data_IF_703512725282
#
_entry.id   IF_703512725282
#
_cell.length_a   1.000
_cell.length_b   1.000
_cell.length_c   1.000
_cell.angle_alpha   90.00
_cell.angle_beta   90.00
_cell.angle_gamma   90.00
#
_symmetry.space_group_name_H-M   'P 1'
#
loop_
_entity.id
_entity.type
_entity.pdbx_description
1 polymer ?
#
# COMPACT_ATOMS: atom_id res chain seq x y z
N UNK A 1 -35.04 -7.42 -14.25
CA UNK A 1 -33.56 -7.84 -14.09
C UNK A 1 -32.86 -6.69 -13.43
N UNK A 2 -33.17 -5.70 -14.02
CA UNK A 2 -32.55 -4.38 -13.67
C UNK A 2 -32.44 -3.84 -11.90
N UNK A 3 -33.72 -4.14 -11.30
CA UNK A 3 -34.27 -3.80 -10.00
C UNK A 3 -33.43 -4.45 -9.11
N UNK A 4 -33.32 -6.13 -9.63
CA UNK A 4 -32.40 -6.94 -8.78
C UNK A 4 -30.76 -6.34 -8.45
N UNK A 5 -30.50 -6.44 -9.72
CA UNK A 5 -29.17 -5.90 -9.94
C UNK A 5 -28.87 -4.45 -9.00
N UNK A 6 -30.03 -3.72 -8.91
CA UNK A 6 -29.70 -1.76 -8.53
C UNK A 6 -30.01 -2.46 -6.68
N UNK A 7 -30.63 -3.64 -6.41
CA UNK A 7 -31.39 -3.75 -5.01
C UNK A 7 -29.22 -4.71 -4.85
N UNK A 8 -28.76 -5.37 -5.65
CA UNK A 8 -27.33 -5.80 -5.33
C UNK A 8 -26.18 -4.77 -4.79
N UNK A 9 -26.40 -4.05 -5.86
CA UNK A 9 -25.27 -3.05 -6.24
C UNK A 9 -25.72 -2.10 -4.78
N UNK A 10 -26.51 -1.94 -4.39
CA UNK A 10 -26.61 -0.67 -2.80
C UNK A 10 -26.53 -1.85 -2.35
N UNK A 11 -26.97 -3.13 -1.74
CA UNK A 11 -26.30 -3.94 -0.77
C UNK A 11 -25.51 -3.96 -0.58
N UNK A 12 -24.52 -4.29 -1.42
CA UNK A 12 -22.81 -4.47 -1.91
C UNK A 12 -22.17 -3.22 -1.27
N UNK A 13 -22.55 -2.08 -2.02
CA UNK A 13 -22.01 -1.07 -1.84
C UNK A 13 -22.00 -0.56 -0.19
N UNK A 14 -23.41 -0.79 0.71
CA UNK A 14 -23.03 -0.48 2.06
C UNK A 14 -22.73 -1.29 2.99
N UNK A 15 -22.44 -2.68 2.54
CA UNK A 15 -21.78 -3.50 3.27
C UNK A 15 -20.18 -3.28 3.07
N UNK A 16 -19.65 -3.04 1.68
CA UNK A 16 -18.19 -2.57 1.45
C UNK A 16 -18.17 -1.45 2.46
N UNK A 17 -18.72 -0.35 2.43
CA UNK A 17 -18.58 0.61 3.17
C UNK A 17 -18.58 0.38 4.70
N UNK A 18 -19.42 -0.25 5.35
CA UNK A 18 -19.64 -1.05 7.22
C UNK A 18 -18.47 -1.71 7.35
N UNK A 19 -17.77 -2.83 6.52
CA UNK A 19 -17.46 -3.32 6.73
C UNK A 19 -15.87 -2.18 6.82
N UNK A 20 -15.49 -1.74 5.79
CA UNK A 20 -14.34 -0.93 6.01
C UNK A 20 -13.99 0.25 7.08
N UNK A 21 -15.33 0.53 6.96
CA UNK A 21 -15.36 1.63 8.42
C UNK A 21 -15.35 0.70 9.35
N UNK A 22 -15.66 -0.70 9.81
CA UNK A 22 -14.79 -1.69 11.04
C UNK A 22 -13.78 -1.49 11.06
N UNK A 23 -12.88 -2.40 9.84
CA UNK A 23 -11.86 -2.36 9.75
C UNK A 23 -10.79 -1.40 10.09
N UNK A 24 -11.14 -0.06 9.36
CA UNK A 24 -10.22 1.37 9.67
C UNK A 24 -10.29 1.44 11.10
N UNK A 25 -11.68 1.51 11.56
CA UNK A 25 -11.85 1.67 13.20
C UNK A 25 -11.28 1.16 14.02
N UNK A 26 -11.30 -0.31 13.70
CA UNK A 26 -10.56 -1.38 15.07
C UNK A 26 -8.77 -0.72 14.81
N UNK A 27 -8.61 -1.17 13.45
CA UNK A 27 -7.17 -0.86 13.13
C UNK A 27 -6.25 0.61 14.06
N UNK A 28 -7.34 1.66 13.57
CA UNK A 28 -6.98 2.66 13.87
C UNK A 28 -6.96 3.00 15.73
N UNK A 29 -8.47 1.82 16.23
CA UNK A 29 -8.46 1.61 17.56
C UNK A 29 -7.01 0.83 18.26
N UNK A 30 -6.81 -0.17 17.55
CA UNK A 30 -5.73 -0.62 17.96
C UNK A 30 -4.43 0.03 18.19
N UNK A 31 -4.09 0.85 16.49
CA UNK A 31 -2.97 1.68 17.03
C UNK A 31 -3.13 2.60 17.97
N UNK A 32 -4.05 2.99 18.20
CA UNK A 32 -4.08 4.34 19.34
C UNK A 32 -4.17 3.29 20.81
N UNK A 33 -4.57 2.39 20.65
CA UNK A 33 -4.31 1.79 22.23
C UNK A 33 -2.96 0.69 22.51
N UNK A 34 -2.07 0.45 21.21
CA UNK A 34 -1.34 -0.20 21.34
C UNK A 34 -0.13 0.17 20.45
N UNK A 35 0.92 0.28 20.72
CA UNK A 35 1.83 0.42 20.40
C UNK A 35 2.78 -1.00 20.17
N UNK A 36 2.77 -1.53 19.06
CA UNK A 36 3.88 -2.27 18.98
C UNK A 36 5.67 -2.36 19.05
N UNK A 37 6.15 -2.17 19.78
CA UNK A 37 7.61 -2.60 20.04
C UNK A 37 8.34 -4.17 19.54
N UNK A 38 9.53 -3.67 18.48
CA UNK A 38 9.87 -4.80 18.07
C UNK A 38 11.29 -4.50 18.36
N UNK A 39 12.18 -5.54 19.55
CA UNK A 39 13.45 -6.18 20.02
C UNK A 39 14.32 -6.30 18.69
N UNK A 40 16.06 -6.06 19.30
CA UNK A 40 16.70 -6.63 18.29
C UNK A 40 16.57 -8.12 17.84
N UNK A 41 15.83 -9.09 19.14
CA UNK A 41 15.46 -10.47 19.23
C UNK A 41 13.91 -10.91 18.57
N UNK A 42 13.72 -9.45 17.71
CA UNK A 42 12.50 -10.15 17.01
C UNK A 42 11.50 -10.42 17.97
N UNK A 43 11.47 -10.18 19.53
CA UNK A 43 10.36 -10.36 20.01
C UNK A 43 9.26 -8.96 20.00
N UNK A 44 8.26 -9.25 19.65
CA UNK A 44 7.31 -8.10 19.72
C UNK A 44 6.72 -7.95 21.19
N UNK A 45 6.34 -6.67 21.24
CA UNK A 45 5.87 -6.39 22.63
C UNK A 45 4.63 -5.27 22.75
N UNK A 46 3.45 -5.49 23.16
CA UNK A 46 2.19 -4.65 22.96
C UNK A 46 2.46 -3.60 24.38
N UNK A 47 2.79 -2.17 24.47
CA UNK A 47 2.94 -1.60 24.85
C UNK A 47 1.65 -0.30 24.34
N UNK A 48 1.54 0.30 25.58
CA UNK A 48 -0.03 1.15 25.48
C UNK A 48 0.83 2.39 25.14
N UNK A 49 0.01 3.28 23.68
CA UNK A 49 0.69 3.75 22.83
C UNK A 49 -0.23 5.77 23.57
N UNK A 50 1.32 5.96 24.07
CA UNK A 50 0.82 7.49 24.38
C UNK A 50 0.46 8.53 22.97
N UNK A 51 0.58 7.96 21.84
CA UNK A 51 0.48 8.76 20.81
C UNK A 51 -1.32 8.91 21.03
N UNK A 52 -2.24 8.89 22.12
CA UNK A 52 -3.54 9.04 21.84
C UNK A 52 -4.18 10.54 21.49
N UNK A 53 -3.47 11.64 21.63
CA UNK A 53 -3.62 12.47 20.94
C UNK A 53 -3.82 12.89 19.52
N UNK A 54 -2.84 12.26 19.49
CA UNK A 54 -2.54 12.19 17.61
C UNK A 54 -3.70 11.71 16.93
N UNK A 55 -3.68 10.42 17.05
CA UNK A 55 -5.04 9.30 17.07
C UNK A 55 -6.48 10.80 16.93
N UNK A 56 -6.87 11.10 18.25
CA UNK A 56 -7.86 11.65 18.48
C UNK A 56 -8.09 13.21 17.64
N UNK A 57 -6.73 13.89 17.07
CA UNK A 57 -6.74 14.87 16.35
C UNK A 57 -6.90 14.32 14.92
N UNK A 58 -6.78 12.97 14.00
CA UNK A 58 -6.78 12.62 13.14
C UNK A 58 -8.18 12.50 12.99
N UNK A 59 -8.84 11.73 14.37
CA UNK A 59 -10.45 11.78 14.52
C UNK A 59 -11.19 12.81 13.81
N UNK A 60 -10.94 13.75 14.45
CA UNK A 60 -11.34 14.90 14.91
C UNK A 60 -11.41 15.81 12.67
N UNK A 61 -9.98 15.53 12.37
CA UNK A 61 -9.94 16.14 11.09
C UNK A 61 -11.02 15.16 10.03
N UNK A 62 -10.60 14.04 10.46
CA UNK A 62 -11.62 13.28 9.55
C UNK A 62 -13.06 13.49 9.36
N UNK A 63 -13.31 13.68 10.55
CA UNK A 63 -14.63 13.92 11.26
C UNK A 63 -15.05 15.10 10.46
N UNK A 64 -14.48 16.42 10.48
CA UNK A 64 -14.77 17.41 9.81
C UNK A 64 -14.86 17.22 8.70
N UNK A 65 -14.07 17.05 7.89
CA UNK A 65 -13.86 16.27 6.57
C UNK A 65 -15.48 15.60 6.00
N UNK A 66 -15.55 14.67 6.64
CA UNK A 66 -16.84 14.24 6.14
C UNK A 66 -18.09 14.86 6.63
N UNK A 67 -18.26 15.81 7.60
CA UNK A 67 -19.00 16.68 8.05
C UNK A 67 -19.11 17.63 7.28
N UNK A 68 -18.15 18.72 6.95
CA UNK A 68 -18.62 19.65 6.10
C UNK A 68 -18.82 19.41 4.19
N UNK A 69 -20.00 20.55 3.87
CA UNK A 69 -19.95 20.19 2.36
C UNK A 69 -18.85 20.86 2.12
N UNK A 70 -18.35 21.36 1.94
CA UNK A 70 -16.73 22.04 1.64
C UNK A 70 -16.11 20.72 0.80
N UNK A 71 -15.96 19.56 1.35
CA UNK A 71 -15.29 17.76 1.14
C UNK A 71 -15.79 17.83 0.00
N UNK A 72 -17.56 18.02 -0.20
CA UNK A 72 -17.92 17.30 -1.94
C UNK A 72 -17.67 18.60 -2.40
N UNK A 73 -17.51 19.62 -2.61
CA UNK A 73 -16.67 21.13 -3.74
C UNK A 73 -15.90 20.17 -4.76
N UNK A 74 -16.58 20.16 -5.93
CA UNK A 74 -15.25 20.24 -6.75
C UNK A 74 -15.06 21.41 -7.26
N UNK A 75 -13.41 21.72 -7.18
CA UNK A 75 -12.64 22.60 -7.30
C UNK A 75 -11.32 21.71 -8.06
N UNK A 76 -11.58 21.79 -9.09
CA UNK A 76 -10.30 21.78 -10.34
C UNK A 76 -8.83 22.14 -10.09
N UNK A 77 -8.42 23.12 -9.39
CA UNK A 77 -7.50 23.74 -8.18
C UNK A 77 -7.08 22.31 -7.56
N UNK A 78 -7.71 21.95 -6.84
CA UNK A 78 -7.41 21.42 -5.72
C UNK A 78 -6.69 19.68 -6.26
N UNK A 79 -7.14 19.54 -7.46
CA UNK A 79 -6.75 18.60 -8.34
C UNK A 79 -4.98 18.40 -8.74
N UNK A 80 -4.71 19.63 -9.37
CA UNK A 80 -3.70 19.77 -9.10
C UNK A 80 -2.62 20.02 -7.80
N UNK A 81 -3.43 20.64 -6.90
CA UNK A 81 -2.62 20.60 -5.65
C UNK A 81 -2.21 19.16 -5.31
N UNK A 82 -3.19 18.44 -4.65
CA UNK A 82 -2.81 17.42 -4.84
C UNK A 82 -2.09 16.47 -5.61
N UNK A 83 -2.16 16.48 -6.98
CA UNK A 83 -0.98 15.94 -8.02
C UNK A 83 0.48 16.54 -7.76
N UNK A 84 0.60 17.71 -7.41
CA UNK A 84 1.98 18.72 -6.97
C UNK A 84 2.45 18.05 -5.49
N UNK A 85 1.46 17.42 -4.57
CA UNK A 85 1.81 17.49 -3.11
C UNK A 85 2.37 16.04 -3.52
N UNK A 86 2.16 15.31 -4.27
CA UNK A 86 2.47 13.48 -4.40
C UNK A 86 3.31 13.84 -5.30
N UNK A 87 3.76 14.61 -6.22
CA UNK A 87 5.19 14.60 -6.91
C UNK A 87 6.32 15.38 -5.02
N UNK A 88 5.54 15.99 -5.04
CA UNK A 88 7.04 16.56 -4.18
C UNK A 88 7.48 15.65 -2.91
N UNK A 89 6.02 14.68 -2.18
CA UNK A 89 6.57 13.50 -1.58
C UNK A 89 7.40 12.30 -2.26
N UNK A 90 6.80 12.22 -3.41
CA UNK A 90 7.89 11.16 -4.07
C UNK A 90 9.60 11.86 -4.56
N UNK A 91 9.51 13.25 -4.85
CA UNK A 91 10.63 13.76 -5.55
C UNK A 91 11.67 13.58 -3.57
N UNK A 92 10.66 13.96 -2.72
CA UNK A 92 11.85 13.98 -0.61
C UNK A 92 12.11 12.56 -0.51
N UNK A 93 11.08 11.40 -1.03
CA UNK A 93 11.22 9.88 -0.69
C UNK A 93 12.31 9.34 -1.82
N UNK A 94 12.62 9.88 -3.00
CA UNK A 94 13.70 9.54 -4.22
C UNK A 94 14.94 10.37 -3.00
N UNK A 95 15.01 11.43 -2.81
CA UNK A 95 16.43 11.83 -2.29
C UNK A 95 16.58 11.07 -0.89
N UNK A 96 15.80 11.10 -0.01
CA UNK A 96 15.78 10.20 1.19
C UNK A 96 16.33 9.00 0.94
N UNK A 97 15.90 8.22 0.06
CA UNK A 97 16.87 6.74 -0.32
C UNK A 97 17.78 6.97 -0.80
N UNK A 98 18.19 7.96 -1.45
CA UNK A 98 19.42 8.18 -2.33
C UNK A 98 20.71 8.76 -1.14
N UNK A 99 19.88 8.82 -0.11
CA UNK A 99 20.96 9.39 1.13
C UNK A 99 20.99 8.32 2.20
N UNK A 100 20.06 7.65 2.30
CA UNK A 100 20.13 6.61 3.34
C UNK A 100 20.05 5.49 2.83
N UNK A 101 19.84 5.06 1.94
CA UNK A 101 20.41 3.53 1.97
C UNK A 101 20.89 2.38 2.39
N UNK A 102 21.04 1.52 2.39
CA UNK A 102 21.88 0.37 3.10
C UNK A 102 21.74 -0.83 2.43
N UNK A 103 23.14 -2.02 2.16
CA UNK A 103 22.75 -3.03 1.15
C UNK A 103 21.45 -3.96 2.54
N UNK A 104 20.63 -4.66 1.49
CA UNK A 104 19.85 -5.42 2.47
C UNK A 104 20.35 -6.18 3.18
N UNK A 105 19.62 -5.96 4.71
CA UNK A 105 20.31 -7.47 5.64
C UNK A 105 19.03 -8.06 5.90
N UNK A 106 19.54 -9.48 6.59
CA UNK A 106 18.80 -10.70 7.06
C UNK A 106 17.83 -11.27 6.07
N UNK A 107 16.37 -11.17 6.17
CA UNK A 107 15.69 -11.84 5.14
C UNK A 107 15.52 -11.10 3.40
N UNK A 108 15.74 -9.75 3.68
CA UNK A 108 15.83 -9.07 2.42
C UNK A 108 17.39 -9.62 1.36
N UNK A 109 18.13 -10.10 2.45
CA UNK A 109 19.43 -10.26 1.86
C UNK A 109 19.05 -11.88 1.16
N UNK A 110 18.61 -12.31 2.22
CA UNK A 110 18.07 -14.14 1.57
C UNK A 110 17.64 -14.09 0.43
N UNK A 111 16.25 -13.32 0.66
CA UNK A 111 15.35 -13.59 -0.64
C UNK A 111 16.21 -13.28 -1.88
N UNK A 112 16.79 -11.80 -2.03
CA UNK A 112 17.80 -11.37 -3.15
C UNK A 112 19.04 -12.27 -3.27
N UNK A 113 19.38 -12.96 -2.52
CA UNK A 113 19.84 -14.82 -2.97
C UNK A 113 19.60 -15.85 -2.94
N UNK A 114 18.02 -15.67 -2.84
CA UNK A 114 17.54 -16.77 -3.38
C UNK A 114 17.03 -16.87 -4.95
N UNK A 115 17.03 -15.20 -5.35
CA UNK A 115 17.24 -15.05 -6.77
C UNK A 115 18.12 -15.18 -7.76
N UNK A 116 19.49 -15.25 -6.93
CA UNK A 116 20.50 -15.56 -7.63
C UNK A 116 20.84 -16.91 -8.17
N UNK A 117 20.17 -17.66 -7.31
CA UNK A 117 20.29 -19.08 -7.18
C UNK A 117 19.40 -19.65 -8.51
N UNK A 118 18.44 -19.22 -8.63
CA UNK A 118 17.15 -19.57 -9.16
C UNK A 118 17.65 -19.75 -10.70
N UNK A 119 19.00 -18.59 -11.20
CA UNK A 119 19.37 -18.51 -12.63
C UNK A 119 20.73 -19.89 -13.10
N UNK A 120 20.63 -20.42 -11.72
CA UNK A 120 21.68 -21.63 -11.82
C UNK A 120 20.67 -22.54 -11.85
N UNK A 121 20.05 -22.92 -10.80
CA UNK A 121 19.11 -24.41 -10.18
C UNK A 121 17.81 -23.69 -9.39
N UNK A 122 16.62 -24.01 -9.88
CA UNK A 122 15.31 -23.38 -9.24
C UNK A 122 15.26 -24.75 -8.17
N UNK A 123 15.71 -26.10 -7.71
CA UNK A 123 15.07 -27.17 -7.46
C UNK A 123 16.06 -26.82 -6.32
N UNK A 124 17.36 -25.99 -6.11
CA UNK A 124 18.53 -26.45 -4.91
C UNK A 124 17.66 -25.29 -4.13
N UNK A 125 16.85 -24.45 -4.11
CA UNK A 125 16.01 -23.52 -3.15
C UNK A 125 15.29 -23.72 -2.35
N UNK A 126 14.35 -25.06 -2.66
CA UNK A 126 13.90 -25.90 -1.96
C UNK A 126 14.08 -26.70 -1.06
N UNK A 127 15.30 -27.14 -0.98
CA UNK A 127 16.18 -28.18 -0.31
C UNK A 127 16.00 -27.78 1.21
N UNK A 128 15.93 -29.23 2.01
CA UNK A 128 16.34 -29.04 3.09
C UNK A 128 17.24 -28.36 3.73
N UNK A 129 17.28 -27.21 4.36
CA UNK A 129 17.88 -26.17 5.44
C UNK A 129 18.51 -25.06 4.45
N UNK A 130 17.63 -24.98 3.23
CA UNK A 130 17.74 -23.69 2.39
C UNK A 130 16.53 -22.86 2.86
N UNK A 131 17.13 -21.23 3.01
CA UNK A 131 16.21 -20.34 3.24
C UNK A 131 14.51 -20.58 2.94
N UNK A 132 13.88 -20.89 1.23
CA UNK A 132 12.62 -21.21 0.67
C UNK A 132 12.30 -22.48 1.65
N UNK A 133 13.22 -23.13 1.57
CA UNK A 133 12.25 -24.58 2.56
C UNK A 133 11.38 -24.04 3.51
N UNK A 134 11.54 -23.21 4.80
CA UNK A 134 10.99 -22.83 5.62
C UNK A 134 10.02 -21.58 5.22
N UNK A 135 10.63 -20.19 4.23
CA UNK A 135 9.72 -19.31 4.11
C UNK A 135 9.17 -19.20 2.66
N UNK A 136 8.41 -20.49 2.29
CA UNK A 136 8.28 -20.53 0.56
C UNK A 136 6.55 -19.63 0.20
N UNK A 137 6.50 -18.91 1.39
CA UNK A 137 5.56 -17.84 0.94
C UNK A 137 6.06 -16.37 0.45
N UNK A 138 7.59 -16.39 0.77
CA UNK A 138 8.36 -15.35 0.16
C UNK A 138 8.63 -15.36 -1.60
N UNK A 139 7.87 -16.58 -1.66
CA UNK A 139 8.50 -17.24 -3.52
C UNK A 139 7.93 -15.89 -4.59
N UNK A 140 6.99 -15.08 -4.33
CA UNK A 140 6.83 -13.77 -4.74
C UNK A 140 7.86 -13.06 -5.31
N UNK A 141 8.20 -12.10 -3.76
CA UNK A 141 9.64 -11.80 -3.51
C UNK A 141 10.76 -11.95 -4.22
N UNK A 142 10.83 -12.85 -4.25
CA UNK A 142 12.20 -13.91 -4.60
C UNK A 142 12.25 -13.45 -6.60
N UNK A 143 10.89 -13.64 -6.94
CA UNK A 143 10.46 -13.91 -8.59
C UNK A 143 10.93 -12.39 -9.06
N UNK A 144 10.46 -11.61 -7.84
CA UNK A 144 10.39 -10.02 -8.27
C UNK A 144 11.91 -9.57 -8.26
N UNK A 145 12.70 -10.08 -7.12
CA UNK A 145 14.11 -10.06 -7.66
C UNK A 145 14.76 -10.47 -8.70
N UNK A 146 14.77 -11.85 -8.92
CA UNK A 146 14.91 -12.59 -9.99
C UNK A 146 14.50 -11.78 -11.48
N UNK A 147 13.56 -11.36 -11.65
CA UNK A 147 12.86 -10.41 -12.93
C UNK A 147 13.84 -8.84 -12.84
N UNK A 148 14.28 -8.38 -11.87
CA UNK A 148 14.60 -7.35 -11.48
C UNK A 148 16.31 -7.34 -12.01
N UNK A 149 16.83 -8.97 -11.76
CA UNK A 149 18.46 -8.84 -12.23
C UNK A 149 18.61 -9.22 -13.09
N UNK A 150 17.71 -9.26 -14.29
CA UNK A 150 17.80 -9.35 -15.49
C UNK A 150 18.00 -8.15 -16.26
N UNK A 151 17.37 -6.92 -15.59
CA UNK A 151 17.68 -5.84 -15.73
C UNK A 151 19.01 -5.07 -15.42
N UNK A 152 19.21 -5.29 -13.92
CA UNK A 152 20.83 -5.23 -12.93
C UNK A 152 21.14 -6.13 -12.54
N UNK A 153 22.53 -7.06 -12.23
CA UNK A 153 22.54 -7.67 -11.34
C UNK A 153 23.12 -7.57 -9.82
N UNK A 154 22.51 -5.97 -9.42
CA UNK A 154 22.40 -5.83 -7.99
C UNK A 154 21.29 -4.89 -8.54
N UNK A 155 20.19 -6.12 -7.80
CA UNK A 155 18.70 -5.26 -8.05
C UNK A 155 18.17 -4.28 -6.59
N UNK A 156 18.97 -4.12 -5.89
CA UNK A 156 18.76 -3.33 -4.76
C UNK A 156 18.42 -2.09 -5.26
N UNK A 157 18.97 -1.32 -5.91
CA UNK A 157 19.14 0.12 -6.60
C UNK A 157 17.25 -0.14 -7.57
N UNK A 158 16.86 -0.88 -8.02
CA UNK A 158 15.78 -0.82 -9.07
C UNK A 158 14.82 -0.82 -7.69
N UNK A 159 14.84 -2.29 -6.86
CA UNK A 159 14.06 -2.47 -5.83
C UNK A 159 13.65 -0.91 -5.20
N UNK A 160 15.08 -0.46 -5.05
CA UNK A 160 14.73 1.12 -4.09
C UNK A 160 13.80 1.81 -4.73
N UNK A 161 13.78 1.73 -6.08
CA UNK A 161 13.17 2.87 -7.24
C UNK A 161 11.85 2.44 -7.35
N UNK A 162 11.66 1.13 -7.45
CA UNK A 162 10.45 0.35 -7.78
C UNK A 162 9.68 1.14 -6.10
N UNK A 163 10.27 0.55 -4.85
CA UNK A 163 9.44 1.37 -3.50
C UNK A 163 8.91 2.78 -3.65
N UNK A 164 9.90 4.00 -4.35
CA UNK A 164 9.67 4.95 -4.11
C UNK A 164 8.49 5.51 -4.96
N UNK A 165 8.39 4.47 -6.21
CA UNK A 165 7.41 4.36 -7.44
C UNK A 165 6.06 4.31 -6.82
N UNK A 166 6.22 2.82 -5.71
CA UNK A 166 4.77 2.11 -5.11
C UNK A 166 4.58 3.18 -4.16
N UNK A 167 5.46 4.13 -3.73
CA UNK A 167 4.88 5.14 -2.49
C UNK A 167 3.97 6.38 -3.38
N UNK A 168 4.34 6.39 -4.34
CA UNK A 168 3.97 7.04 -4.98
C UNK A 168 2.55 7.04 -5.62
N UNK A 169 2.43 5.83 -6.31
CA UNK A 169 1.18 5.02 -6.89
C UNK A 169 0.16 4.90 -5.66
N UNK A 170 0.36 4.48 -4.08
CA UNK A 170 0.02 4.27 -3.31
C UNK A 170 -1.19 6.34 -2.71
N UNK A 171 0.29 6.78 -2.67
CA UNK A 171 -0.94 7.87 -2.30
C UNK A 171 -1.67 8.27 -3.49
N UNK A 172 -1.71 8.31 -5.23
CA UNK A 172 -2.74 8.52 -5.71
C UNK A 172 -3.86 7.61 -5.61
N UNK A 173 -3.58 6.38 -5.29
CA UNK A 173 -4.76 5.76 -5.33
C UNK A 173 -5.77 5.69 -3.83
N UNK A 174 -5.01 6.42 -2.69
CA UNK A 174 -5.61 6.83 -1.51
C UNK A 174 -6.85 8.11 -2.05
N UNK A 175 -6.38 8.75 -2.97
CA UNK A 175 -6.87 10.06 -3.58
C UNK A 175 -7.80 9.76 -4.59
N UNK A 176 -7.62 8.70 -5.29
CA UNK A 176 -8.62 7.95 -6.34
C UNK A 176 -9.60 7.62 -5.41
N UNK A 177 -9.67 6.30 -4.53
CA UNK A 177 -10.46 5.33 -3.66
C UNK A 177 -11.43 6.80 -3.27
N UNK A 178 -10.98 7.79 -2.20
CA UNK A 178 -11.49 8.96 -1.69
C UNK A 178 -12.78 9.43 -2.88
N UNK A 179 -12.27 9.43 -3.71
CA UNK A 179 -13.40 10.04 -4.76
C UNK A 179 -14.15 9.43 -5.39
N UNK A 180 -13.91 7.68 -5.30
CA UNK A 180 -14.70 6.57 -6.10
C UNK A 180 -15.94 6.51 -4.72
N UNK A 181 -15.50 6.68 -3.66
CA UNK A 181 -16.26 6.48 -2.43
C UNK A 181 -16.89 7.75 -2.48
N UNK A 182 -17.36 9.11 -2.55
CA UNK A 182 -18.16 10.09 -3.31
C UNK A 182 -17.51 11.52 -2.58
N UNK A 183 -16.29 11.57 -2.31
CA UNK A 183 -15.41 12.76 -1.06
C UNK A 183 -15.31 13.75 -1.99
N UNK A 184 -15.54 13.85 -3.12
CA UNK A 184 -14.50 14.74 -4.07
C UNK A 184 -13.51 15.36 -3.61
N UNK A 185 -12.99 16.77 -4.60
CA UNK A 185 -11.27 17.12 -4.55
C UNK A 185 -11.06 17.16 -3.17
N UNK A 186 -11.58 17.83 -2.50
CA UNK A 186 -11.18 18.46 -1.05
C UNK A 186 -10.88 17.02 0.17
N UNK A 187 -11.55 16.03 -0.18
CA UNK A 187 -11.48 14.89 0.47
C UNK A 187 -10.86 13.92 -0.28
N UNK A 188 -10.76 13.91 -1.92
CA UNK A 188 -9.01 13.23 -2.04
C UNK A 188 -8.07 14.16 -1.55
N UNK A 189 -7.39 15.46 -1.47
CA UNK A 189 -6.54 15.86 -1.04
C UNK A 189 -6.34 15.63 -0.02
N UNK A 190 -7.84 15.99 1.45
CA UNK A 190 -7.27 15.60 2.27
C UNK A 190 -7.03 13.66 2.66
N UNK A 191 -7.50 13.46 2.38
CA UNK A 191 -6.91 11.64 2.57
C UNK A 191 -5.53 11.37 1.72
N UNK A 192 -4.96 12.02 0.52
CA UNK A 192 -3.58 12.04 -0.11
C UNK A 192 -2.82 12.73 1.33
N UNK A 193 -2.96 13.92 1.67
CA UNK A 193 -2.19 14.34 3.01
C UNK A 193 -2.09 13.62 4.26
N UNK A 194 -3.36 12.60 4.40
CA UNK A 194 -2.97 11.93 5.82
C UNK A 194 -2.05 10.71 5.30
N UNK A 195 -1.89 10.15 4.10
CA UNK A 195 -0.97 9.05 3.38
C UNK A 195 0.38 10.00 3.76
N UNK A 196 0.54 11.01 3.00
CA UNK A 196 2.06 11.75 3.39
C UNK A 196 2.62 12.07 4.36
N UNK A 197 1.75 12.62 5.31
CA UNK A 197 2.02 12.83 6.82
C UNK A 197 1.85 11.50 7.50
N UNK A 198 1.83 10.36 7.25
CA UNK A 198 1.82 9.35 7.52
C UNK A 198 3.39 8.86 7.30
N UNK A 199 4.24 9.29 8.17
CA UNK A 199 6.17 8.93 7.68
C UNK A 199 6.10 7.72 7.74
N UNK A 200 5.48 6.50 8.65
CA UNK A 200 5.99 5.34 8.44
C UNK A 200 6.10 5.08 6.69
N UNK A 201 5.24 4.90 5.95
CA UNK A 201 4.95 4.95 4.56
C UNK A 201 6.23 4.94 3.73
N UNK A 202 6.62 6.39 4.25
CA UNK A 202 7.57 7.02 3.05
C UNK A 202 9.15 6.46 3.90
N UNK A 203 9.36 5.92 4.66
CA UNK A 203 10.34 5.15 5.84
C UNK A 203 10.61 3.91 5.40
N UNK A 204 9.28 2.89 4.77
CA UNK A 204 9.49 1.76 4.10
C UNK A 204 10.34 2.16 2.49
N UNK A 205 10.14 3.11 2.36
CA UNK A 205 11.09 3.66 1.00
C UNK A 205 12.58 2.67 0.68
N UNK A 206 13.14 2.35 2.28
CA UNK A 206 14.26 2.04 2.23
C UNK A 206 14.50 0.62 2.26
N UNK A 207 13.29 0.02 2.44
CA UNK A 207 13.40 -1.20 2.95
C UNK A 207 12.89 -2.24 2.02
N UNK A 208 14.20 -3.51 1.25
CA UNK A 208 13.89 -4.22 -0.12
C UNK A 208 13.06 -5.28 0.75
N UNK A 209 11.79 -5.26 0.60
CA UNK A 209 10.77 -5.85 0.88
C UNK A 209 9.45 -5.29 0.07
N UNK A 210 8.78 -6.79 -0.10
CA UNK A 210 7.58 -6.51 -0.67
C UNK A 210 6.17 -6.02 -0.64
N UNK A 211 6.59 -5.15 0.78
CA UNK A 211 5.37 -4.28 1.56
C UNK A 211 4.91 -3.32 0.59
N UNK A 212 5.68 -2.41 0.09
CA UNK A 212 5.44 -1.14 -0.75
C UNK A 212 4.65 -1.39 -1.98
N UNK A 213 5.46 -2.44 -2.68
CA UNK A 213 4.54 -2.70 -4.15
C UNK A 213 3.05 -3.81 -4.00
N UNK A 214 3.34 -3.95 -2.55
CA UNK A 214 2.39 -5.32 -2.31
C UNK A 214 1.09 -4.23 -2.07
N UNK A 215 1.45 -3.50 -1.55
CA UNK A 215 0.51 -2.56 -0.92
C UNK A 215 -0.18 -1.77 -2.72
N UNK A 216 0.96 -1.04 -2.86
CA UNK A 216 0.43 -0.48 -4.31
C UNK A 216 -0.64 -1.37 -5.49
N UNK A 217 -0.09 -2.46 -5.87
CA UNK A 217 -0.71 -3.81 -6.25
C UNK A 217 -2.24 -3.96 -5.32
N UNK A 218 -2.58 -3.57 -4.30
CA UNK A 218 -3.26 -4.02 -3.58
C UNK A 218 -4.53 -2.88 -3.71
N UNK A 219 -4.11 -1.31 -3.54
CA UNK A 219 -4.78 -0.36 -3.63
C UNK A 219 -5.13 -0.23 -5.10
N UNK A 220 -4.41 -0.42 -6.39
CA UNK A 220 -4.82 -0.71 -7.56
C UNK A 220 -6.08 -1.50 -7.80
N UNK A 221 -5.73 -2.76 -7.24
CA UNK A 221 -6.46 -3.85 -7.57
C UNK A 221 -8.00 -3.77 -7.14
N UNK A 222 -8.00 -2.94 -5.44
CA UNK A 222 -8.89 -2.69 -5.29
C UNK A 222 -9.74 -1.17 -6.02
N UNK A 223 -9.38 -0.35 -6.27
CA UNK A 223 -9.43 0.55 -6.97
C UNK A 223 -10.53 0.09 -8.58
N UNK A 224 -9.90 -0.73 -9.24
CA UNK A 224 -10.28 -1.32 -10.15
C UNK A 224 -11.21 -2.14 -10.61
N UNK A 225 -11.21 -2.63 -9.24
CA UNK A 225 -12.55 -3.73 -8.78
C UNK A 225 -13.80 -2.43 -8.15
N UNK A 226 -13.52 -1.34 -7.66
CA UNK A 226 -14.58 -0.60 -7.42
C UNK A 226 -15.15 -0.27 -8.51
N UNK A 227 -14.04 0.55 -9.59
CA UNK A 227 -14.78 1.34 -10.86
C UNK A 227 -15.85 0.28 -11.79
N UNK A 228 -14.83 -0.82 -11.52
CA UNK A 228 -15.65 -2.26 -12.40
C UNK A 228 -17.32 -2.43 -11.85
N UNK A 229 -17.75 -2.30 -10.43
CA UNK A 229 -18.79 -1.98 -10.15
C UNK A 229 -19.47 -0.67 -10.47
N UNK A 230 -18.98 0.18 -10.72
CA UNK A 230 -19.46 1.75 -11.20
C UNK A 230 -19.82 1.20 -12.87
N UNK A 231 -18.57 1.16 -13.58
CA UNK A 231 -19.05 1.43 -14.90
C UNK A 231 -19.05 -0.10 -15.97
N UNK A 232 -18.84 -0.95 -15.77
CA UNK A 232 -19.46 -2.42 -15.91
C UNK A 232 -18.78 -3.13 -16.41
N UNK A 233 -17.17 -2.53 -16.82
CA UNK A 233 -16.19 -2.64 -17.72
C UNK A 233 -15.70 -3.60 -17.10
N UNK A 234 -15.35 -5.15 -17.65
CA UNK A 234 -15.03 -6.63 -17.06
C UNK A 234 -13.69 -6.24 -17.38
N UNK A 235 -12.75 -5.56 -18.49
CA UNK A 235 -11.29 -5.56 -18.05
C UNK A 235 -11.03 -5.09 -17.01
N UNK A 236 -11.65 -4.32 -16.80
CA UNK A 236 -11.18 -3.56 -15.09
C UNK A 236 -11.39 -4.68 -14.40
N UNK A 237 -11.97 -5.42 -13.78
CA UNK A 237 -12.44 -6.56 -12.56
C UNK A 237 -11.44 -7.63 -13.34
N UNK A 238 -10.90 -7.86 -14.27
CA UNK A 238 -9.63 -8.71 -14.56
C UNK A 238 -8.19 -8.42 -14.36
N UNK A 239 -7.82 -6.76 -14.45
CA UNK A 239 -7.26 -6.45 -14.52
C UNK A 239 -6.81 -6.19 -12.98
N UNK A 240 -7.86 -5.99 -11.97
CA UNK A 240 -7.66 -6.04 -10.84
C UNK A 240 -7.79 -7.11 -9.86
N UNK A 241 -8.32 -8.40 -10.81
CA UNK A 241 -7.82 -9.95 -9.92
C UNK A 241 -6.41 -9.96 -10.74
N UNK A 242 -5.80 -9.77 -11.19
CA UNK A 242 -4.55 -9.75 -11.62
C UNK A 242 -3.93 -8.84 -10.43
N UNK A 243 -3.90 -7.28 -10.95
CA UNK A 243 -3.13 -6.80 -9.67
C UNK A 243 -3.29 -7.22 -7.85
N UNK A 244 -4.55 -7.72 -7.60
CA UNK A 244 -4.65 -8.05 -6.59
C UNK A 244 -3.29 -9.37 -6.03
N UNK A 245 -3.99 -10.50 -7.61
CA UNK A 245 -2.98 -11.68 -6.97
C UNK A 245 -1.28 -11.34 -7.36
N UNK A 246 -0.83 -10.28 -7.69
CA UNK A 246 0.00 -9.97 -7.40
C UNK A 246 0.27 -9.28 -6.11
N UNK A 247 -0.23 -8.65 -5.18
CA UNK A 247 0.02 -8.27 -4.04
C UNK A 247 0.09 -9.24 -3.14
N UNK A 248 -1.26 -10.30 -3.10
CA UNK A 248 -0.45 -11.50 -2.75
C UNK A 248 0.61 -12.67 -2.44
N UNK A 249 1.08 -12.26 -4.06
CA UNK A 249 2.25 -13.14 -4.64
C UNK A 249 3.62 -12.27 -3.29
N UNK A 250 3.64 -10.87 -3.18
CA UNK A 250 4.82 -9.77 -2.60
C UNK A 250 4.66 -9.89 -1.55
#
# INVERSE_FOLDING_TARGET
MTALCDHFSTFYRRTVRVVFALCTSWLFVSNLVFRNFIDIDEHSWLTPNTALLQGLLFCLVCLLCIRHKVARRSLPVLGWVRYASVLCAVLLAALWVSRTWSAPLADAQMTQHAAEIIHQDFYTLYEPGEYMYFYPHQSGLVLLHWALQFIAPDDTKLFLVLNVLSYGTILLCLGALAKVIGMGEVGALAVTWVGILFYPLAMYTVFVYGTLPGLAFSLIGLLLVMEYCEKGKLWRCLLGAVSLGIAIAL
#
